data_IF_958225993375
#
_entry.id   IF_958225993375
#
_cell.length_a   1.000
_cell.length_b   1.000
_cell.length_c   1.000
_cell.angle_alpha   90.00
_cell.angle_beta   90.00
_cell.angle_gamma   90.00
#
_symmetry.space_group_name_H-M   'P 1'
#
loop_
_entity.id
_entity.type
_entity.pdbx_description
1 polymer ?
#
# COMPACT_ATOMS: atom_id res chain seq x y z
N UNK A 1 2.78 -11.59 3.15
CA UNK A 1 3.39 -11.62 3.88
C UNK A 1 4.30 -10.68 4.14
N UNK A 2 5.24 -10.18 3.01
CA UNK A 2 6.30 -9.23 3.37
C UNK A 2 5.89 -7.47 3.06
N UNK A 3 5.05 -6.94 2.42
CA UNK A 3 4.71 -5.91 3.22
C UNK A 3 3.42 -5.87 3.65
N UNK A 4 2.88 -6.48 4.54
CA UNK A 4 2.72 -6.08 6.09
C UNK A 4 3.64 -5.68 7.19
N UNK A 5 4.87 -5.97 7.03
CA UNK A 5 5.94 -5.47 7.55
C UNK A 5 6.85 -4.44 7.09
N UNK A 6 6.22 -4.02 6.01
CA UNK A 6 6.82 -3.05 5.35
C UNK A 6 6.80 -1.89 6.61
N UNK A 7 7.90 -0.89 5.90
CA UNK A 7 8.15 0.32 6.94
C UNK A 7 6.95 1.49 5.85
N UNK A 8 6.44 2.47 6.89
CA UNK A 8 5.12 3.48 6.32
C UNK A 8 6.05 4.65 6.28
N UNK A 9 5.57 5.15 4.76
CA UNK A 9 6.66 6.57 5.09
C UNK A 9 5.76 7.57 4.08
N UNK A 10 6.34 8.36 4.08
CA UNK A 10 5.76 9.18 2.34
C UNK A 10 7.16 9.70 1.29
N UNK A 11 6.97 9.79 0.01
CA UNK A 11 7.54 10.11 -0.91
C UNK A 11 6.86 11.17 -1.81
N UNK A 12 7.40 12.59 -2.09
CA UNK A 12 6.97 13.49 -2.79
C UNK A 12 5.12 14.05 -2.19
N UNK A 13 4.79 13.63 -1.05
CA UNK A 13 3.59 14.21 -0.64
C UNK A 13 2.64 12.45 -1.31
N UNK A 14 2.89 11.38 -1.74
CA UNK A 14 2.32 9.78 -1.46
C UNK A 14 2.62 9.00 -0.38
N UNK A 15 1.55 8.84 0.04
CA UNK A 15 1.67 7.68 1.47
C UNK A 15 2.38 6.25 0.97
N UNK A 16 3.12 5.83 1.23
CA UNK A 16 3.96 4.58 0.99
C UNK A 16 4.26 3.31 1.66
N UNK A 17 4.45 2.37 1.22
CA UNK A 17 4.85 1.43 2.08
C UNK A 17 6.14 0.62 1.50
N UNK A 18 6.94 0.79 1.95
CA UNK A 18 8.85 -0.12 1.64
C UNK A 18 8.86 -1.42 1.90
N UNK A 19 8.85 -2.19 1.18
CA UNK A 19 9.44 -4.40 1.43
C UNK A 19 10.63 -4.01 2.15
N UNK A 20 10.39 -4.95 3.31
CA UNK A 20 11.76 -5.08 4.11
C UNK A 20 12.76 -5.89 3.20
N UNK A 21 12.37 -6.66 2.53
CA UNK A 21 13.62 -7.39 1.66
C UNK A 21 14.41 -6.88 0.92
N UNK A 22 13.50 -5.97 -0.44
CA UNK A 22 13.67 -5.72 -1.42
C UNK A 22 13.93 -3.77 -1.68
N UNK A 23 13.25 -3.49 -0.64
CA UNK A 23 13.41 -1.87 -0.84
C UNK A 23 12.43 -1.18 -2.02
N UNK A 24 11.47 -2.25 -2.72
CA UNK A 24 10.89 -1.73 -3.36
C UNK A 24 9.33 -0.96 -2.59
N UNK A 25 9.18 0.08 -2.75
CA UNK A 25 8.30 1.00 -2.25
C UNK A 25 7.26 1.06 -3.30
N UNK A 26 5.75 1.15 -2.41
CA UNK A 26 4.64 1.24 -3.10
C UNK A 26 3.19 1.91 -2.13
N UNK A 27 2.93 2.92 -3.01
CA UNK A 27 1.86 4.19 -3.09
C UNK A 27 0.27 2.96 -1.60
N UNK A 28 0.19 3.41 -1.03
CA UNK A 28 -0.52 2.98 -0.24
C UNK A 28 -2.32 3.53 -0.95
N UNK A 29 -2.35 4.39 -1.59
CA UNK A 29 -3.51 5.05 -2.04
C UNK A 29 -4.03 3.78 -3.75
N UNK A 30 -2.78 3.94 -4.11
CA UNK A 30 -3.18 3.06 -6.16
C UNK A 30 -2.20 1.97 -5.85
N UNK A 31 -1.41 1.70 -5.15
CA UNK A 31 -0.17 0.46 -5.50
C UNK A 31 0.38 0.39 -6.33
N UNK A 32 0.79 1.41 -6.72
CA UNK A 32 1.92 1.48 -7.80
C UNK A 32 3.24 1.69 -7.05
N UNK A 33 3.93 0.39 -7.59
CA UNK A 33 5.18 0.83 -7.68
C UNK A 33 6.49 2.22 -7.99
N UNK A 34 6.67 3.10 -6.79
CA UNK A 34 6.88 4.20 -6.87
C UNK A 34 8.86 4.65 -7.29
N UNK A 35 9.36 3.22 -6.76
CA UNK A 35 11.54 2.82 -7.22
C UNK A 35 11.02 2.05 -8.11
N UNK A 36 11.00 1.67 -9.23
CA UNK A 36 10.79 0.63 -9.91
C UNK A 36 9.87 0.18 -11.16
N UNK A 37 10.02 -1.04 -12.01
CA UNK A 37 9.01 -1.24 -13.10
C UNK A 37 8.24 -1.75 -12.27
N UNK A 38 7.72 -2.50 -11.64
CA UNK A 38 7.08 -4.16 -11.02
C UNK A 38 5.51 -2.95 -11.55
N UNK A 39 4.58 -3.99 -11.63
CA UNK A 39 3.18 -3.83 -11.57
C UNK A 39 2.77 -3.12 -10.60
N UNK A 40 1.31 -2.40 -10.40
CA UNK A 40 0.74 -2.34 -9.24
C UNK A 40 0.08 -3.57 -8.88
N UNK A 41 0.80 -3.38 -7.63
CA UNK A 41 -0.49 -4.03 -6.74
C UNK A 41 -1.77 -3.73 -6.20
N UNK A 42 -2.52 -5.02 -5.61
CA UNK A 42 -3.48 -4.76 -5.80
C UNK A 42 -4.19 -4.22 -4.56
N UNK A 43 -4.71 -3.26 -4.46
CA UNK A 43 -5.43 -2.40 -3.67
C UNK A 43 -7.06 -2.85 -3.15
N UNK A 44 -7.57 -2.12 -2.28
CA UNK A 44 -8.50 -2.61 -1.71
C UNK A 44 -9.44 -1.18 -0.87
N UNK A 45 -10.99 -1.44 -1.52
CA UNK A 45 -11.46 0.02 -0.26
C UNK A 45 -11.59 -0.36 0.84
N UNK A 46 -11.41 0.88 2.03
CA UNK A 46 -11.42 0.38 3.37
C UNK A 46 -12.43 1.40 3.70
N UNK A 47 -13.32 0.93 4.52
CA UNK A 47 -14.23 1.46 5.60
C UNK A 47 -13.93 1.87 6.71
N UNK A 48 -13.87 2.80 7.63
CA UNK A 48 -13.95 2.68 8.87
C UNK A 48 -15.34 2.82 9.70
N UNK A 49 -15.94 2.15 10.05
CA UNK A 49 -17.14 2.34 10.76
C UNK A 49 -17.26 1.66 12.29
N UNK A 50 -17.79 2.59 13.12
CA UNK A 50 -18.01 2.03 14.67
C UNK A 50 -17.00 1.87 15.15
N UNK A 51 -15.86 1.77 15.10
CA UNK A 51 -14.56 1.25 15.76
C UNK A 51 -14.38 0.32 14.55
N UNK A 52 -14.97 -0.45 14.10
CA UNK A 52 -14.45 -1.12 12.63
C UNK A 52 -13.72 -1.46 11.34
N UNK A 53 -12.80 -1.87 11.24
CA UNK A 53 -12.01 -1.67 9.65
C UNK A 53 -12.80 -2.76 8.88
N UNK A 54 -13.56 -2.24 8.20
CA UNK A 54 -14.15 -2.87 6.78
C UNK A 54 -12.92 -3.24 5.32
N UNK A 55 -12.71 -4.00 4.80
CA UNK A 55 -11.99 -4.25 3.04
C UNK A 55 -13.08 -4.74 2.83
N UNK A 56 -13.14 -3.87 1.55
CA UNK A 56 -14.11 -4.78 0.24
C UNK A 56 -13.43 -4.93 -0.83
N UNK A 57 -13.76 -5.54 -1.72
CA UNK A 57 -13.93 -5.65 -3.12
C UNK A 57 -14.33 -4.67 -4.18
N UNK A 58 -13.48 -4.28 -4.78
CA UNK A 58 -13.72 -3.28 -5.81
C UNK A 58 -14.09 -4.43 -7.00
N UNK A 59 -15.46 -4.26 -7.95
CA UNK A 59 -15.61 -4.78 -9.01
C UNK A 59 -15.03 -4.44 -9.78
#
# INVERSE_FOLDING_TARGET
>A
MALSRGIIGEQHMEAKVACPLHKNTFSLKTGKNLNGSLDAIATYPVKIEDGFVYVGFSE
#
